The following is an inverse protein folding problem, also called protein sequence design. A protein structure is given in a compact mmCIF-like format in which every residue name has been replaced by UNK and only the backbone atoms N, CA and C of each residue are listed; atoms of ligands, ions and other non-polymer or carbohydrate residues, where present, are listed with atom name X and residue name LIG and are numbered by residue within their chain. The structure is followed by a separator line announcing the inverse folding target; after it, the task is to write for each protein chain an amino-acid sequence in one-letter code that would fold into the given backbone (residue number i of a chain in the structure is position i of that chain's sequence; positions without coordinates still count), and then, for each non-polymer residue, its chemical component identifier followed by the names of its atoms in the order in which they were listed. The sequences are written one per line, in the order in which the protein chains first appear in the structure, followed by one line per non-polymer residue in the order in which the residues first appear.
data_IF_677879533503
#
_entry.id   IF_677879533503
#
_cell.length_a   1.000
_cell.length_b   1.000
_cell.length_c   1.000
_cell.angle_alpha   90.00
_cell.angle_beta   90.00
_cell.angle_gamma   90.00
#
_symmetry.space_group_name_H-M   'P 1'
#
loop_
_entity.id
_entity.type
_entity.pdbx_description
1 polymer ?
#
# COMPACT_ATOMS: atom_id res chain seq x y z
N UNK A 1 13.02 -17.19 -23.90
CA UNK A 1 12.15 -15.98 -24.66
C UNK A 1 11.19 -15.38 -24.62
N UNK A 2 11.48 -13.52 -24.54
CA UNK A 2 10.31 -12.98 -23.77
C UNK A 2 10.01 -12.46 -25.20
N UNK A 3 8.95 -12.90 -25.68
CA UNK A 3 8.35 -11.93 -27.26
C UNK A 3 7.77 -10.85 -26.83
N UNK A 4 8.54 -9.88 -26.68
CA UNK A 4 7.73 -8.27 -26.98
C UNK A 4 7.84 -8.16 -27.91
N UNK A 5 6.22 -8.57 -28.20
CA UNK A 5 5.49 -8.09 -29.00
C UNK A 5 5.00 -6.68 -29.18
N UNK A 6 5.22 -5.67 -29.57
CA UNK A 6 4.86 -4.55 -30.05
C UNK A 6 3.58 -4.33 -30.86
N UNK A 7 2.33 -4.50 -29.63
CA UNK A 7 0.62 -4.69 -30.48
C UNK A 7 0.51 -2.70 -29.96
N UNK A 8 0.09 -2.33 -31.06
CA UNK A 8 -0.53 -1.09 -30.49
C UNK A 8 -1.69 -1.36 -30.35
N UNK A 9 -2.31 -0.61 -29.10
CA UNK A 9 -3.32 -1.47 -27.63
C UNK A 9 -4.79 -0.92 -29.07
N UNK A 10 -5.09 0.00 -29.84
CA UNK A 10 -5.97 -0.19 -30.94
C UNK A 10 -6.18 -2.15 -31.37
N UNK A 11 -5.05 -2.63 -32.22
CA UNK A 11 -4.79 -4.20 -32.51
C UNK A 11 -5.56 -4.87 -31.42
N UNK A 12 -4.97 -4.71 -30.29
CA UNK A 12 -5.54 -5.40 -28.53
C UNK A 12 -6.56 -5.14 -28.91
N UNK A 13 -7.19 -3.97 -28.84
CA UNK A 13 -8.61 -3.75 -28.38
C UNK A 13 -9.79 -4.57 -29.43
N UNK A 14 -9.22 -4.64 -30.94
CA UNK A 14 -9.97 -5.13 -32.21
C UNK A 14 -9.98 -6.64 -31.89
N UNK A 15 -9.17 -7.18 -31.31
CA UNK A 15 -8.70 -8.43 -31.41
C UNK A 15 -9.74 -8.54 -30.15
N UNK A 16 -9.82 -8.09 -29.02
CA UNK A 16 -10.38 -8.26 -27.60
C UNK A 16 -12.01 -7.94 -28.11
N UNK A 17 -12.63 -7.18 -28.90
CA UNK A 17 -13.84 -7.43 -29.45
C UNK A 17 -14.46 -8.44 -30.64
N UNK A 18 -13.82 -8.83 -31.17
CA UNK A 18 -13.55 -10.04 -32.32
C UNK A 18 -13.74 -11.76 -31.05
N UNK A 19 -13.69 -11.61 -29.78
CA UNK A 19 -13.47 -12.51 -28.43
C UNK A 19 -15.38 -12.94 -29.08
N UNK A 20 -15.52 -14.45 -28.86
CA UNK A 20 -16.76 -14.83 -28.43
C UNK A 20 -16.84 -14.60 -27.11
N UNK A 21 -18.24 -14.65 -26.63
CA UNK A 21 -18.41 -13.92 -24.93
C UNK A 21 -18.01 -15.06 -24.28
N UNK A 22 -17.58 -16.43 -24.57
CA UNK A 22 -17.23 -17.02 -23.31
C UNK A 22 -15.55 -16.54 -23.05
N UNK A 23 -15.23 -16.14 -23.93
CA UNK A 23 -13.77 -16.30 -23.87
C UNK A 23 -13.56 -14.47 -23.73
N UNK A 24 -14.36 -13.84 -23.65
CA UNK A 24 -14.62 -12.21 -22.84
C UNK A 24 -15.02 -12.38 -21.61
N UNK A 25 -15.53 -13.23 -21.26
CA UNK A 25 -15.65 -13.63 -19.51
C UNK A 25 -14.66 -14.02 -18.94
N UNK A 26 -13.73 -15.10 -19.76
CA UNK A 26 -12.66 -15.71 -19.15
C UNK A 26 -11.43 -14.58 -18.80
N UNK A 27 -11.33 -14.05 -20.02
CA UNK A 27 -10.59 -12.72 -20.15
C UNK A 27 -10.81 -11.59 -18.93
N UNK A 28 -12.25 -11.05 -18.61
CA UNK A 28 -12.11 -10.32 -17.69
C UNK A 28 -11.62 -11.24 -16.53
N UNK A 29 -12.26 -12.43 -15.98
CA UNK A 29 -11.83 -13.13 -14.89
C UNK A 29 -10.26 -13.20 -14.76
N UNK A 30 -9.13 -12.77 -16.29
CA UNK A 30 -7.75 -13.26 -15.94
C UNK A 30 -7.46 -12.02 -15.47
N UNK A 31 -7.87 -10.83 -16.28
CA UNK A 31 -7.65 -9.07 -16.05
C UNK A 31 -7.50 -8.75 -14.54
N UNK A 32 -8.90 -9.54 -14.06
CA UNK A 32 -9.29 -9.06 -12.35
C UNK A 32 -8.31 -9.83 -11.58
N UNK A 33 -7.55 -10.70 -12.10
CA UNK A 33 -6.41 -11.29 -10.88
C UNK A 33 -5.30 -10.57 -11.24
N UNK A 34 -5.11 -9.79 -12.09
CA UNK A 34 -3.20 -9.11 -12.52
C UNK A 34 -4.09 -7.84 -11.36
N UNK A 35 -5.43 -7.24 -11.25
CA UNK A 35 -5.76 -6.53 -10.08
C UNK A 35 -5.26 -6.52 -8.99
N UNK A 36 -4.57 -7.91 -8.80
CA UNK A 36 -4.65 -8.27 -7.37
C UNK A 36 -3.10 -7.98 -6.72
N UNK A 37 -2.46 -6.84 -7.43
CA UNK A 37 -1.31 -5.93 -6.55
C UNK A 37 -2.20 -5.06 -5.60
N UNK A 38 -2.07 -5.61 -4.50
CA UNK A 38 -3.19 -4.04 -3.39
C UNK A 38 -2.74 -3.15 -3.93
N UNK A 39 -3.49 -2.28 -4.71
CA UNK A 39 -3.48 -0.82 -4.42
C UNK A 39 -2.59 -0.54 -3.03
N UNK A 40 -1.54 -0.22 -2.95
CA UNK A 40 -1.20 0.44 -1.59
C UNK A 40 -2.04 0.67 -0.98
N UNK A 41 -2.87 0.47 -0.06
CA UNK A 41 -3.97 0.64 0.69
C UNK A 41 -3.95 2.14 1.28
N UNK A 42 -4.20 3.08 0.38
CA UNK A 42 -4.19 4.66 0.34
C UNK A 42 -4.87 5.17 1.64
N UNK A 43 -4.40 5.48 2.88
CA UNK A 43 -4.32 5.81 4.18
C UNK A 43 -5.66 6.62 4.76
N UNK A 44 -6.76 6.16 4.78
CA UNK A 44 -7.61 7.18 5.07
C UNK A 44 -7.51 8.46 5.56
N UNK A 45 -8.18 9.32 5.53
CA UNK A 45 -8.34 10.70 6.20
C UNK A 45 -7.83 10.71 7.65
N UNK A 46 -8.63 9.93 8.27
CA UNK A 46 -8.41 9.58 9.75
C UNK A 46 -7.18 8.58 9.84
N UNK A 47 -6.50 7.88 9.80
CA UNK A 47 -5.23 7.78 10.09
C UNK A 47 -4.19 8.44 9.85
N UNK A 48 -4.53 9.35 8.48
CA UNK A 48 -3.50 10.53 7.53
C UNK A 48 -3.55 11.35 9.22
N UNK A 49 -4.29 12.04 9.71
CA UNK A 49 -4.67 12.57 10.77
C UNK A 49 -3.99 12.28 11.93
N UNK A 50 -4.44 10.75 12.25
CA UNK A 50 -3.74 10.34 13.13
C UNK A 50 -2.15 10.47 13.65
N UNK A 51 -1.63 9.77 12.47
CA UNK A 51 -0.08 10.08 12.19
C UNK A 51 0.40 11.33 11.81
N UNK A 52 -0.50 12.42 11.49
CA UNK A 52 0.57 13.76 11.47
C UNK A 52 0.19 14.38 13.33
N UNK A 53 -0.30 13.33 14.43
CA UNK A 53 -0.13 13.96 15.29
C UNK A 53 1.47 14.11 16.34
N UNK A 54 1.67 15.35 17.20
CA UNK A 54 2.77 15.70 17.51
C UNK A 54 3.47 14.12 18.02
N UNK A 55 4.33 13.95 17.96
CA UNK A 55 5.57 12.90 18.25
C UNK A 55 6.50 13.77 19.59
N UNK A 56 6.87 13.02 20.52
CA UNK A 56 7.83 13.30 21.38
C UNK A 56 9.03 13.72 20.46
N UNK A 57 9.88 14.65 21.02
CA UNK A 57 11.15 14.83 19.99
C UNK A 57 12.36 14.21 21.00
N UNK A 58 13.78 14.38 20.30
CA UNK A 58 14.51 13.48 20.68
C UNK A 58 15.16 14.46 21.88
N UNK A 59 15.06 15.62 22.11
CA UNK A 59 15.51 16.29 23.78
C UNK A 59 14.46 15.87 24.38
N UNK A 60 13.08 15.85 23.93
CA UNK A 60 11.94 15.60 25.17
C UNK A 60 12.09 14.02 25.60
N UNK A 61 12.35 13.40 24.03
CA UNK A 61 13.05 11.65 24.78
C UNK A 61 14.22 11.37 25.67
N UNK A 62 15.01 12.43 25.89
CA UNK A 62 16.14 12.20 26.76
C UNK A 62 16.18 12.56 27.52
N UNK A 63 14.90 13.71 28.02
CA UNK A 63 14.51 14.15 29.24
C UNK A 63 13.77 12.93 30.05
N UNK A 64 12.71 12.48 29.30
CA UNK A 64 11.80 11.12 29.59
C UNK A 64 12.39 10.37 30.41
N UNK A 65 13.58 9.85 29.47
CA UNK A 65 14.95 8.87 30.13
C UNK A 65 14.77 8.69 31.34
N UNK A 66 15.95 9.93 31.70
CA UNK A 66 16.45 10.31 33.25
C UNK A 66 15.24 10.88 33.99
N UNK A 67 13.89 11.07 33.75
CA UNK A 67 13.20 11.02 34.66
C UNK A 67 12.81 9.92 34.85
N UNK A 68 12.26 8.60 34.09
CA UNK A 68 11.84 7.27 34.16
C UNK A 68 13.23 6.21 34.99
N UNK A 69 14.46 7.20 35.02
CA UNK A 69 15.40 6.83 35.63
C UNK A 69 15.34 6.88 37.04
N UNK A 70 15.40 8.01 37.20
CA UNK A 70 14.62 8.89 38.97
C UNK A 70 13.42 8.11 39.36
N UNK A 71 12.46 8.24 38.90
CA UNK A 71 11.12 7.58 39.57
C UNK A 71 11.52 5.61 39.89
N UNK A 72 12.37 5.11 38.65
CA UNK A 72 12.48 3.31 39.19
C UNK A 72 13.57 3.74 40.28
N UNK A 73 14.62 4.35 40.89
CA UNK A 73 15.28 4.33 41.60
C UNK A 73 14.59 5.30 43.19
N UNK A 74 13.66 5.85 42.94
CA UNK A 74 12.58 6.07 44.20
C UNK A 74 11.40 5.41 44.34
N UNK A 75 11.21 4.66 43.60
CA UNK A 75 9.87 3.01 43.77
C UNK A 75 10.64 2.21 44.13
N UNK A 76 11.88 1.95 44.40
CA UNK A 76 12.76 0.63 44.75
C UNK A 76 13.93 0.82 46.13
N UNK A 77 12.94 2.24 46.81
CA UNK A 77 13.62 2.90 47.72
C UNK A 77 12.55 2.52 48.86
#
# INVERSE_FOLDING_TARGET
MELKVEIEFDELLHVVQQLPEDKRAILAQELSKIRERPKEEELTDFQKLLLSGPVIGDEQYKEYKEIRKHLNKWRTK
#
